data_IF_762541762931
#
_entry.id   IF_762541762931
#
_cell.length_a   1.000
_cell.length_b   1.000
_cell.length_c   1.000
_cell.angle_alpha   90.00
_cell.angle_beta   90.00
_cell.angle_gamma   90.00
#
_symmetry.space_group_name_H-M   'P 1'
#
loop_
_entity.id
_entity.type
_entity.pdbx_description
1 polymer ?
#
# COMPACT_ATOMS: atom_id res chain seq x y z
N UNK A 1 -5.48 -9.80 -11.33
CA UNK A 1 -5.31 -9.22 -9.99
C UNK A 1 -4.42 -8.71 -9.94
N UNK A 2 -3.99 -7.63 -8.58
CA UNK A 2 -2.87 -7.08 -8.52
C UNK A 2 -2.30 -7.89 -7.86
N UNK A 3 -0.62 -8.13 -7.73
CA UNK A 3 0.00 -8.76 -6.64
C UNK A 3 0.90 -7.52 -6.66
N UNK A 4 1.23 -7.54 -5.53
CA UNK A 4 2.24 -6.28 -4.66
C UNK A 4 3.40 -7.26 -4.18
N UNK A 5 4.63 -6.72 -3.64
CA UNK A 5 5.14 -6.89 -3.25
C UNK A 5 6.21 -5.60 -2.88
N UNK A 6 5.82 -5.66 -1.18
CA UNK A 6 6.62 -5.05 -0.40
C UNK A 6 7.92 -5.45 0.22
N UNK A 7 9.15 -3.89 -0.17
CA UNK A 7 10.40 -4.34 0.43
C UNK A 7 10.95 -3.15 0.69
N UNK A 8 11.79 -2.96 1.80
CA UNK A 8 12.52 -2.13 2.71
C UNK A 8 14.11 -2.32 2.66
N UNK A 9 14.25 -0.90 2.50
CA UNK A 9 15.98 -0.73 2.01
C UNK A 9 16.77 -0.42 2.78
N UNK A 10 15.91 0.22 4.60
CA UNK A 10 16.50 0.96 5.18
C UNK A 10 16.18 0.75 6.85
N UNK A 11 15.57 -0.11 7.55
CA UNK A 11 15.53 0.20 8.94
C UNK A 11 16.66 -1.15 9.73
N UNK A 12 17.05 -1.31 10.62
CA UNK A 12 17.89 -2.38 11.52
C UNK A 12 17.02 -2.95 12.02
N UNK A 13 15.57 -3.00 12.18
CA UNK A 13 14.53 -3.74 12.75
C UNK A 13 13.98 -4.78 12.19
N UNK A 14 14.48 -5.75 12.77
CA UNK A 14 13.79 -7.18 11.98
C UNK A 14 12.19 -7.33 11.59
N UNK A 15 12.07 -6.30 10.20
CA UNK A 15 10.82 -6.57 9.41
C UNK A 15 10.85 -7.81 8.90
N UNK A 16 10.45 -8.94 9.92
CA UNK A 16 10.47 -10.46 9.31
C UNK A 16 9.09 -10.50 8.49
N UNK A 17 8.44 -9.82 8.32
CA UNK A 17 7.11 -9.98 7.28
C UNK A 17 7.17 -9.18 5.72
N UNK A 18 8.80 -8.89 5.75
CA UNK A 18 9.05 -8.62 4.49
C UNK A 18 10.14 -9.93 3.72
N UNK A 19 9.69 -10.11 2.34
CA UNK A 19 8.92 -9.48 1.30
C UNK A 19 7.43 -9.86 1.63
N UNK A 20 6.70 -8.67 1.83
CA UNK A 20 5.41 -8.56 1.75
C UNK A 20 4.44 -8.65 0.44
N UNK A 21 3.57 -10.07 0.55
CA UNK A 21 2.94 -10.39 -0.93
C UNK A 21 1.23 -9.72 -0.28
N UNK A 22 0.83 -8.85 -1.05
CA UNK A 22 -0.50 -8.98 -1.08
C UNK A 22 -1.38 -8.67 -2.19
N UNK A 23 -2.77 -8.99 -2.27
CA UNK A 23 -3.63 -8.44 -3.35
C UNK A 23 -4.98 -8.08 -3.17
N UNK A 24 -4.98 -6.99 -3.73
CA UNK A 24 -6.87 -6.89 -3.86
C UNK A 24 -7.35 -6.01 -4.64
N UNK A 25 -8.72 -5.87 -4.60
CA UNK A 25 -9.49 -4.88 -5.33
C UNK A 25 -9.22 -3.87 -5.43
N UNK A 26 -8.76 -2.63 -6.41
CA UNK A 26 -8.09 -1.24 -6.43
C UNK A 26 -9.62 -0.60 -6.17
N UNK A 27 -9.75 0.17 -5.00
CA UNK A 27 -10.72 0.95 -5.09
C UNK A 27 -10.59 2.41 -4.87
N UNK A 28 -11.90 3.06 -4.97
CA UNK A 28 -11.33 4.99 -4.94
C UNK A 28 -11.12 5.65 -4.16
N UNK A 29 -10.28 6.20 -3.85
CA UNK A 29 -10.13 7.19 -2.69
C UNK A 29 -10.39 8.45 -2.78
N UNK A 30 -9.90 9.25 -1.77
CA UNK A 30 -10.68 11.07 -2.02
C UNK A 30 -10.29 11.68 -3.38
N UNK A 31 -9.46 11.02 -4.25
CA UNK A 31 -8.77 11.88 -5.32
C UNK A 31 -7.84 13.20 -5.54
N UNK A 32 -7.20 13.26 -3.72
CA UNK A 32 -6.18 13.94 -3.98
C UNK A 32 -4.96 13.60 -4.55
N UNK A 33 -4.21 12.19 -4.65
CA UNK A 33 -3.16 12.11 -5.33
C UNK A 33 -2.87 12.17 -7.06
N UNK A 34 -4.54 12.16 -7.60
CA UNK A 34 -4.76 12.41 -9.25
C UNK A 34 -5.11 13.37 -9.75
N UNK A 35 -5.58 13.93 -8.67
CA UNK A 35 -6.40 15.39 -9.01
C UNK A 35 -5.28 16.07 -8.58
N UNK A 36 -5.39 16.73 -7.27
CA UNK A 36 -4.17 17.76 -7.40
C UNK A 36 -2.67 17.67 -7.61
N UNK A 37 -2.33 16.49 -7.68
CA UNK A 37 -1.04 16.19 -7.74
C UNK A 37 -0.21 15.46 -9.07
N UNK A 38 -1.57 14.99 -9.93
CA UNK A 38 -1.29 14.84 -10.83
C UNK A 38 -0.37 13.02 -10.78
N UNK A 39 -0.49 12.23 -9.20
CA UNK A 39 0.31 11.74 -9.12
C UNK A 39 -0.93 10.38 -8.66
N UNK A 40 -1.26 9.65 -9.96
CA UNK A 40 -2.48 8.79 -9.80
C UNK A 40 -2.13 7.52 -8.60
N UNK A 41 -2.80 7.51 -7.70
CA UNK A 41 -2.92 6.20 -6.25
C UNK A 41 -3.86 5.55 -6.06
N UNK A 42 -3.36 4.77 -6.63
CA UNK A 42 -4.45 3.17 -6.11
C UNK A 42 -4.55 2.90 -4.85
N UNK A 43 -5.96 2.35 -4.12
CA UNK A 43 -5.89 2.25 -2.28
C UNK A 43 -6.65 0.73 -2.57
N UNK A 44 -6.51 0.03 -2.06
CA UNK A 44 -7.42 -1.38 -1.68
C UNK A 44 -8.21 -1.41 -0.34
N UNK A 45 -9.26 -2.39 -0.49
CA UNK A 45 -9.94 -2.49 0.26
C UNK A 45 -9.44 -2.11 1.78
N UNK A 46 -10.16 -2.22 3.00
CA UNK A 46 -9.77 -2.67 4.46
C UNK A 46 -9.65 -3.76 4.67
N UNK A 47 -10.50 -4.67 4.34
CA UNK A 47 -9.92 -5.98 4.12
C UNK A 47 -8.55 -6.62 4.01
N UNK A 48 -7.56 -6.02 3.51
CA UNK A 48 -6.32 -6.25 2.66
C UNK A 48 -5.51 -5.11 3.78
N UNK A 49 -5.79 -4.55 4.26
CA UNK A 49 -5.48 -3.66 5.17
C UNK A 49 -5.32 -3.93 6.75
N UNK A 50 -6.57 -4.81 7.17
CA UNK A 50 -7.04 -5.52 8.19
C UNK A 50 -5.53 -6.73 8.32
N UNK A 51 -5.28 -7.26 7.11
CA UNK A 51 -4.46 -8.40 7.07
C UNK A 51 -3.02 -7.89 7.38
N UNK A 52 -2.63 -6.74 7.14
CA UNK A 52 -1.25 -6.28 6.96
C UNK A 52 -0.48 -6.90 8.73
N UNK A 53 0.65 -7.56 8.69
CA UNK A 53 1.41 -7.65 10.00
C UNK A 53 1.72 -6.38 10.37
N UNK A 54 1.55 -7.11 11.90
CA UNK A 54 1.59 -6.04 12.72
C UNK A 54 3.43 -5.23 12.82
N UNK A 55 4.30 -5.95 12.13
CA UNK A 55 5.64 -5.28 12.02
C UNK A 55 5.66 -4.65 10.63
N UNK A 56 4.90 -4.31 10.01
CA UNK A 56 4.72 -3.20 8.90
C UNK A 56 4.29 -2.09 9.69
N UNK A 57 4.78 -1.22 10.20
CA UNK A 57 4.54 0.29 10.55
C UNK A 57 4.01 0.91 9.70
N UNK A 58 3.27 2.26 10.22
CA UNK A 58 2.94 3.31 9.07
C UNK A 58 4.52 3.66 8.15
N UNK A 59 4.32 4.35 6.89
CA UNK A 59 5.76 4.42 6.25
C UNK A 59 5.27 4.80 4.71
N UNK A 60 6.35 4.68 4.28
CA UNK A 60 5.92 4.76 2.67
C UNK A 60 7.24 3.22 2.21
N UNK A 61 6.49 2.32 1.69
CA UNK A 61 7.55 1.66 1.34
C UNK A 61 8.14 1.08 -0.52
N UNK A 62 8.55 0.45 -0.60
CA UNK A 62 8.37 0.07 -2.35
C UNK A 62 8.57 -1.21 -2.94
N UNK A 63 8.82 -1.72 -4.08
CA UNK A 63 8.90 -2.63 -4.27
C UNK A 63 7.79 -2.94 -5.86
N UNK A 64 7.25 -3.89 -6.31
CA UNK A 64 6.57 -4.44 -7.74
C UNK A 64 5.48 -4.53 -7.37
N UNK A 65 4.74 -3.69 -8.52
CA UNK A 65 3.03 -4.14 -8.42
C UNK A 65 2.77 -4.72 -9.90
N UNK A 66 1.32 -4.86 -10.06
CA UNK A 66 1.01 -5.51 -11.61
C UNK A 66 -0.45 -5.19 -11.37
N UNK A 67 -0.92 -4.49 -12.52
CA UNK A 67 -2.83 -4.52 -12.39
C UNK A 67 -3.39 -5.17 -13.46
N UNK A 68 -4.13 -5.80 -13.09
CA UNK A 68 -4.87 -6.96 -13.76
C UNK A 68 -3.95 -8.42 -14.40
N UNK A 69 -3.75 -8.25 -15.92
CA UNK A 69 -2.55 -9.25 -16.41
C UNK A 69 -1.98 -8.19 -17.02
N UNK A 70 -1.37 -7.13 -16.43
CA UNK A 70 -0.59 -6.17 -17.41
C UNK A 70 0.86 -6.57 -16.79
N UNK A 71 2.12 -5.99 -17.33
CA UNK A 71 3.22 -6.18 -16.57
C UNK A 71 3.40 -5.68 -14.88
N UNK A 72 4.21 -6.10 -14.66
CA UNK A 72 4.93 -5.40 -13.54
C UNK A 72 5.63 -4.01 -13.49
N UNK A 73 5.36 -3.43 -12.71
CA UNK A 73 6.01 -2.30 -12.65
C UNK A 73 6.80 -1.66 -11.30
N UNK A 74 7.88 -1.19 -10.94
CA UNK A 74 7.82 -0.48 -9.69
C UNK A 74 6.78 0.12 -8.89
N UNK A 75 6.65 0.28 -7.88
CA UNK A 75 5.63 0.92 -7.69
C UNK A 75 6.20 1.53 -5.88
N UNK A 76 5.80 2.59 -5.44
CA UNK A 76 5.75 2.86 -3.88
C UNK A 76 4.27 2.29 -3.28
N UNK A 77 4.52 2.80 -2.06
CA UNK A 77 3.16 2.38 -1.08
C UNK A 77 3.38 3.55 -0.11
N UNK A 78 2.40 3.92 0.42
CA UNK A 78 1.90 4.78 1.46
C UNK A 78 1.00 3.87 2.90
N UNK A 79 1.59 3.33 3.66
CA UNK A 79 0.82 2.62 4.38
C UNK A 79 0.72 3.71 5.83
N UNK A 80 -0.79 4.12 5.81
CA UNK A 80 -0.73 5.63 6.75
C UNK A 80 -2.50 5.38 7.37
N UNK A 81 -2.30 6.79 8.43
CA UNK A 81 -3.88 6.48 9.06
C UNK A 81 -4.63 7.64 8.23
N UNK A 82 -5.71 7.66 7.83
CA UNK A 82 -6.63 8.63 7.40
C UNK A 82 -7.12 9.39 8.52
N UNK A 83 -6.48 11.08 8.97
CA UNK A 83 -6.79 11.76 9.70
C UNK A 83 -8.13 12.57 9.57
N UNK A 84 -8.75 12.77 8.22
CA UNK A 84 -9.80 13.05 8.26
C UNK A 84 -11.08 12.50 8.04
N UNK A 85 -11.02 11.27 8.54
CA UNK A 85 -12.15 10.08 8.53
C UNK A 85 -11.98 9.55 9.97
N UNK A 86 -11.81 10.38 10.71
CA UNK A 86 -11.56 9.79 12.17
C UNK A 86 -11.10 8.54 12.26
N UNK A 87 -10.76 8.12 11.20
CA UNK A 87 -10.25 6.14 10.85
C UNK A 87 -10.17 6.08 12.02
N UNK A 88 -10.40 4.57 12.75
CA UNK A 88 -10.00 3.50 13.49
C UNK A 88 -9.04 2.54 12.91
N UNK A 89 -8.77 2.26 11.53
CA UNK A 89 -7.98 1.43 10.45
C UNK A 89 -7.37 2.66 9.39
N UNK A 90 -6.20 1.59 9.40
CA UNK A 90 -5.13 1.96 8.34
C UNK A 90 -5.67 2.00 7.38
N UNK A 91 -4.80 2.62 5.87
CA UNK A 91 -4.94 2.37 4.70
C UNK A 91 -3.80 2.39 4.32
N UNK A 92 -3.90 2.13 2.76
CA UNK A 92 -2.82 1.45 1.56
C UNK A 92 -3.36 2.05 0.43
#
# INVERSE_FOLDING_TARGET
PPRLIIVDSSSPLDMRSLPYFCRGQVIRGFGRGSKELGIPTANFQDSVVDSLPADLSTGIYYGWGRVGNGDIHKMVMSIGWNPYYKNIKKSM
#
